data_IF_589417330383
#
_entry.id   IF_589417330383
#
_cell.length_a   1.000
_cell.length_b   1.000
_cell.length_c   1.000
_cell.angle_alpha   90.00
_cell.angle_beta   90.00
_cell.angle_gamma   90.00
#
_symmetry.space_group_name_H-M   'P 1'
#
loop_
_entity.id
_entity.type
_entity.pdbx_description
1 polymer ?
#
# COMPACT_ATOMS: atom_id res chain seq x y z
N UNK A 1 51.63 -38.87 28.61
CA UNK A 1 50.48 -37.75 28.13
C UNK A 1 50.03 -37.53 26.78
N UNK A 2 49.60 -38.10 25.90
CA UNK A 2 49.01 -37.92 24.26
C UNK A 2 48.65 -36.37 24.31
N UNK A 3 49.27 -35.78 23.57
CA UNK A 3 48.38 -33.80 23.26
C UNK A 3 47.68 -34.18 22.62
N UNK A 4 46.45 -34.13 22.86
CA UNK A 4 45.60 -33.56 21.94
C UNK A 4 45.98 -32.90 20.69
N UNK A 5 45.68 -33.12 19.74
CA UNK A 5 45.19 -32.17 18.34
C UNK A 5 44.52 -31.38 18.52
N UNK A 6 44.54 -29.92 18.73
CA UNK A 6 43.28 -29.21 17.89
C UNK A 6 43.22 -29.19 16.73
N UNK A 7 41.91 -30.22 16.63
CA UNK A 7 41.46 -30.06 15.31
C UNK A 7 40.82 -28.44 14.88
N UNK A 8 41.64 -28.14 13.57
CA UNK A 8 41.82 -26.80 13.24
C UNK A 8 39.71 -26.91 12.61
N UNK A 9 39.36 -25.89 12.90
CA UNK A 9 37.46 -25.58 12.91
C UNK A 9 37.32 -25.49 11.23
N UNK A 10 36.21 -25.80 10.92
CA UNK A 10 36.26 -26.20 9.60
C UNK A 10 36.41 -24.10 8.92
N UNK A 11 35.36 -23.48 9.74
CA UNK A 11 35.75 -22.13 9.21
C UNK A 11 37.14 -21.80 8.96
N UNK A 12 37.61 -22.28 10.24
CA UNK A 12 39.41 -21.70 9.65
C UNK A 12 40.10 -22.55 8.54
N UNK A 13 39.53 -23.87 8.61
CA UNK A 13 40.28 -24.28 6.92
C UNK A 13 39.44 -23.46 6.13
N UNK A 14 38.07 -23.37 6.14
CA UNK A 14 37.80 -22.47 4.44
C UNK A 14 38.34 -21.25 4.07
N UNK A 15 38.47 -20.36 4.82
CA UNK A 15 39.57 -19.53 5.25
C UNK A 15 41.07 -19.70 4.42
N UNK A 16 41.59 -20.64 5.19
CA UNK A 16 43.29 -20.98 4.28
C UNK A 16 42.99 -21.39 3.17
N UNK A 17 41.98 -22.25 2.51
CA UNK A 17 41.30 -22.34 1.35
C UNK A 17 41.00 -21.36 0.15
N UNK A 18 40.43 -20.36 0.81
CA UNK A 18 39.87 -19.25 0.05
C UNK A 18 40.72 -17.96 -0.16
N UNK A 19 42.15 -18.18 0.99
CA UNK A 19 43.69 -17.56 0.91
C UNK A 19 44.69 -18.76 -0.76
N UNK A 20 44.50 -19.35 -0.82
CA UNK A 20 44.84 -20.13 -1.62
C UNK A 20 44.13 -20.10 -3.31
N UNK A 21 43.06 -19.47 -3.66
CA UNK A 21 41.87 -19.79 -4.51
C UNK A 21 41.43 -20.71 -4.65
N UNK A 22 41.27 -21.75 -3.44
CA UNK A 22 40.04 -22.82 -3.32
C UNK A 22 39.27 -22.18 -2.92
N UNK A 23 38.11 -23.16 -3.91
CA UNK A 23 36.58 -22.76 -3.88
C UNK A 23 36.09 -24.09 -2.87
N UNK A 24 36.81 -25.46 -2.55
CA UNK A 24 36.72 -26.21 -1.98
C UNK A 24 37.67 -26.74 -0.76
N UNK A 25 37.45 -27.45 -0.21
CA UNK A 25 38.72 -28.12 0.94
C UNK A 25 38.25 -29.61 1.37
N UNK A 26 38.72 -30.21 1.51
CA UNK A 26 38.20 -31.56 2.28
C UNK A 26 38.39 -31.05 3.85
N UNK A 27 37.10 -31.63 4.69
CA UNK A 27 37.03 -31.75 5.92
C UNK A 27 35.84 -32.83 6.07
N UNK A 28 36.20 -33.08 7.97
CA UNK A 28 35.48 -34.18 8.48
C UNK A 28 34.15 -33.69 8.46
N UNK A 29 33.02 -34.20 7.66
CA UNK A 29 31.67 -33.97 8.04
C UNK A 29 31.08 -34.57 9.33
N UNK A 30 30.58 -33.23 10.34
CA UNK A 30 30.69 -34.04 11.15
C UNK A 30 28.88 -34.69 11.66
N UNK A 31 28.09 -34.62 10.12
CA UNK A 31 26.57 -35.05 10.01
C UNK A 31 26.68 -36.70 10.03
N UNK A 32 27.87 -36.69 9.31
CA UNK A 32 27.95 -38.25 8.70
C UNK A 32 29.33 -38.93 8.81
N UNK A 33 29.75 -38.19 10.11
CA UNK A 33 30.82 -39.14 11.07
C UNK A 33 30.43 -39.60 11.87
N UNK A 34 29.45 -40.90 11.58
CA UNK A 34 28.63 -41.84 13.03
C UNK A 34 30.14 -42.66 13.46
N UNK A 35 29.56 -43.10 14.87
CA UNK A 35 30.31 -43.96 15.54
C UNK A 35 31.69 -44.10 15.22
N UNK A 36 32.39 -42.86 15.56
CA UNK A 36 33.70 -42.58 15.24
C UNK A 36 34.65 -42.71 14.66
N UNK A 37 33.69 -42.95 13.16
CA UNK A 37 34.66 -42.88 11.70
C UNK A 37 34.40 -41.71 11.19
N UNK A 38 35.74 -41.03 10.82
CA UNK A 38 35.83 -39.70 10.22
C UNK A 38 35.71 -40.12 9.00
N UNK A 39 34.34 -39.52 8.25
CA UNK A 39 34.31 -39.23 7.18
C UNK A 39 34.72 -37.87 6.30
N UNK A 40 35.51 -38.05 5.55
CA UNK A 40 35.99 -36.74 4.71
C UNK A 40 35.57 -36.43 3.28
N UNK A 41 34.68 -35.34 3.48
CA UNK A 41 33.97 -34.34 2.59
C UNK A 41 34.81 -32.95 2.11
N UNK A 42 34.10 -33.05 0.49
CA UNK A 42 34.74 -32.02 0.20
C UNK A 42 33.53 -30.42 0.76
N UNK A 43 34.02 -30.04 1.37
CA UNK A 43 33.06 -28.58 1.81
C UNK A 43 33.33 -27.09 1.08
N UNK A 44 32.40 -26.52 1.03
CA UNK A 44 32.07 -25.24 0.46
C UNK A 44 31.88 -24.28 1.61
N UNK A 45 32.35 -23.58 2.40
CA UNK A 45 32.41 -22.53 3.92
C UNK A 45 32.26 -23.67 4.91
N UNK A 46 30.92 -23.38 5.24
CA UNK A 46 30.77 -24.80 6.64
C UNK A 46 30.06 -25.47 7.00
N UNK A 47 29.60 -26.10 5.20
CA UNK A 47 28.92 -27.63 5.53
C UNK A 47 29.67 -28.26 4.36
N UNK A 48 29.52 -29.15 4.00
CA UNK A 48 29.86 -30.18 3.59
C UNK A 48 28.76 -30.45 2.03
N UNK A 49 29.11 -30.69 1.00
CA UNK A 49 28.92 -30.52 -0.50
C UNK A 49 27.68 -31.81 -0.34
N UNK A 50 27.72 -32.76 0.30
CA UNK A 50 26.70 -33.77 0.43
C UNK A 50 25.64 -33.25 1.40
N UNK A 51 25.77 -32.50 2.53
CA UNK A 51 24.96 -31.78 3.51
C UNK A 51 23.89 -30.99 2.76
N UNK A 52 25.23 -29.64 1.88
CA UNK A 52 24.45 -28.69 1.01
C UNK A 52 23.29 -29.10 0.15
N UNK A 53 23.68 -30.60 -0.11
CA UNK A 53 22.72 -31.19 -1.51
C UNK A 53 21.27 -31.55 -1.25
N UNK A 54 21.56 -32.76 0.22
CA UNK A 54 20.73 -32.77 0.71
C UNK A 54 19.76 -31.57 1.28
N UNK A 55 20.33 -30.66 1.57
CA UNK A 55 19.03 -29.60 2.08
C UNK A 55 18.75 -28.43 1.26
N UNK A 56 19.35 -28.45 -0.16
CA UNK A 56 18.32 -27.98 -1.12
C UNK A 56 17.85 -28.76 -1.74
N UNK A 57 18.00 -30.35 -1.57
CA UNK A 57 16.88 -31.32 -2.37
C UNK A 57 15.57 -30.91 -1.76
N UNK A 58 15.46 -31.17 -0.27
CA UNK A 58 14.46 -30.94 0.92
C UNK A 58 13.70 -29.41 0.60
N UNK A 59 14.87 -28.29 0.20
CA UNK A 59 14.11 -27.27 -0.12
C UNK A 59 13.42 -27.16 -1.28
N UNK A 60 14.03 -28.03 -2.34
CA UNK A 60 13.09 -27.98 -3.77
C UNK A 60 12.13 -28.88 -3.81
N UNK A 61 11.95 -29.90 -2.73
CA UNK A 61 10.46 -30.61 -2.33
C UNK A 61 9.85 -29.82 -2.38
N UNK A 62 10.04 -29.07 -0.68
CA UNK A 62 9.24 -28.19 -0.05
C UNK A 62 8.71 -27.05 -0.85
N UNK A 63 9.15 -26.63 -1.92
CA UNK A 63 8.77 -25.53 -3.15
C UNK A 63 7.82 -26.08 -4.26
N UNK A 64 7.52 -27.23 -4.52
CA UNK A 64 7.20 -28.45 -5.26
C UNK A 64 5.82 -28.67 -4.87
N UNK A 65 5.90 -28.95 -3.62
CA UNK A 65 4.48 -29.82 -2.53
C UNK A 65 4.11 -28.53 -2.26
N UNK A 66 4.77 -27.54 -1.10
CA UNK A 66 3.72 -26.34 -0.64
C UNK A 66 3.70 -24.97 -1.47
N UNK A 67 2.39 -24.64 -1.93
CA UNK A 67 2.61 -23.52 -3.05
C UNK A 67 2.55 -22.05 -2.19
N UNK A 68 2.11 -22.21 -1.06
CA UNK A 68 2.00 -21.05 0.08
C UNK A 68 4.03 -20.68 0.24
N UNK A 69 4.67 -21.75 0.42
CA UNK A 69 5.99 -21.79 0.08
C UNK A 69 6.84 -21.37 -0.73
N UNK A 70 5.72 -21.71 -1.68
CA UNK A 70 6.79 -21.39 -3.32
C UNK A 70 6.41 -19.53 -3.39
N UNK A 71 5.03 -19.18 -3.01
CA UNK A 71 4.42 -17.87 -3.52
C UNK A 71 5.73 -16.91 -2.57
N UNK A 72 5.99 -17.27 -0.93
CA UNK A 72 6.59 -16.70 -0.03
C UNK A 72 7.98 -16.26 -0.37
N UNK A 73 8.89 -17.17 -1.15
CA UNK A 73 9.93 -17.66 -1.40
C UNK A 73 10.62 -16.54 -2.83
N UNK A 74 8.76 -16.40 -3.58
CA UNK A 74 8.81 -15.65 -4.68
C UNK A 74 9.05 -14.11 -4.50
N UNK A 75 8.15 -13.69 -3.45
CA UNK A 75 7.86 -12.71 -2.70
C UNK A 75 9.12 -11.92 -1.78
N UNK A 76 9.85 -12.81 -1.50
CA UNK A 76 11.34 -12.70 -0.71
C UNK A 76 12.39 -12.30 -2.01
N UNK A 77 12.55 -13.19 -3.15
CA UNK A 77 13.49 -13.22 -3.69
C UNK A 77 12.98 -11.80 -5.02
N UNK A 78 11.90 -11.45 -4.74
CA UNK A 78 11.51 -9.81 -5.89
C UNK A 78 11.95 -8.83 -5.16
N UNK A 79 11.42 -8.78 -3.53
CA UNK A 79 12.28 -7.81 -2.56
C UNK A 79 13.17 -7.46 -2.40
N UNK A 80 14.40 -9.15 -2.20
CA UNK A 80 15.84 -8.71 -2.21
C UNK A 80 16.05 -7.96 -3.58
N UNK A 81 15.64 -8.62 -4.59
CA UNK A 81 16.05 -8.32 -6.17
C UNK A 81 15.68 -6.48 -6.26
N UNK A 82 14.94 -5.76 -5.74
CA UNK A 82 14.38 -4.69 -5.93
C UNK A 82 14.89 -3.58 -4.97
N UNK A 83 15.28 -4.49 -3.81
CA UNK A 83 16.27 -3.96 -2.56
C UNK A 83 17.96 -3.82 -3.55
N UNK A 84 18.50 -4.73 -3.93
CA UNK A 84 19.57 -4.44 -4.40
C UNK A 84 19.47 -3.47 -5.88
N UNK A 85 18.27 -3.62 -6.45
CA UNK A 85 18.41 -2.36 -7.76
C UNK A 85 18.37 -1.19 -7.14
N UNK A 86 17.39 -0.74 -6.29
CA UNK A 86 17.63 0.45 -5.65
C UNK A 86 19.09 0.96 -4.80
N UNK A 87 19.68 0.22 -4.37
CA UNK A 87 20.80 0.64 -3.92
C UNK A 87 21.68 0.53 -5.32
N UNK A 88 22.13 -0.08 -6.14
CA UNK A 88 22.37 0.26 -7.37
C UNK A 88 22.26 1.32 -8.00
N UNK A 89 21.16 2.11 -7.90
CA UNK A 89 20.68 2.98 -8.41
C UNK A 89 20.88 4.44 -7.50
N UNK A 90 22.29 4.38 -6.24
CA UNK A 90 22.12 5.05 -5.24
C UNK A 90 20.95 5.89 -4.20
N UNK A 91 19.98 5.30 -4.68
CA UNK A 91 18.66 5.91 -3.51
C UNK A 91 19.00 4.84 -2.26
N UNK A 92 18.78 5.99 -1.13
CA UNK A 92 18.35 5.32 -0.02
C UNK A 92 17.84 4.28 0.25
N UNK A 93 17.82 3.42 1.31
CA UNK A 93 17.43 2.59 1.81
C UNK A 93 15.74 2.74 2.08
N UNK A 94 14.98 2.18 1.83
CA UNK A 94 13.16 2.70 2.30
C UNK A 94 13.50 1.47 3.85
N UNK A 95 13.41 2.92 4.58
CA UNK A 95 12.85 2.64 5.83
C UNK A 95 11.63 1.63 5.51
N UNK A 96 11.65 0.73 6.20
CA UNK A 96 10.81 -0.50 6.86
C UNK A 96 10.11 0.07 7.81
N UNK A 97 8.45 0.12 7.57
CA UNK A 97 7.77 0.61 8.71
C UNK A 97 8.41 -0.74 9.99
N UNK A 98 7.92 0.05 11.09
CA UNK A 98 8.49 -1.21 11.86
C UNK A 98 7.47 -1.64 12.35
N UNK A 99 7.64 -2.95 13.34
CA UNK A 99 6.11 -4.09 12.81
C UNK A 99 4.94 -4.18 13.58
N UNK A 100 4.89 -2.87 14.23
CA UNK A 100 3.73 -2.22 15.08
C UNK A 100 3.09 -1.68 13.99
N UNK A 101 3.51 -0.81 12.81
CA UNK A 101 2.85 -0.24 11.99
C UNK A 101 2.74 -1.28 11.13
N UNK A 102 3.25 -2.08 10.69
CA UNK A 102 2.76 -3.51 9.98
C UNK A 102 1.65 -4.36 10.39
N UNK A 103 1.84 -4.78 11.76
CA UNK A 103 0.53 -5.23 12.30
C UNK A 103 -0.31 -4.09 12.41
N UNK A 104 -0.52 -2.88 11.90
CA UNK A 104 -2.27 -1.98 12.15
C UNK A 104 -2.39 -1.95 10.87
N UNK A 105 -1.48 -1.90 10.21
CA UNK A 105 -1.83 -1.75 8.27
C UNK A 105 -2.65 -2.95 8.07
N UNK A 106 -2.04 -4.35 8.89
CA UNK A 106 -2.89 -5.41 8.54
C UNK A 106 -4.25 -5.57 8.82
N UNK A 107 -4.47 -4.95 10.31
CA UNK A 107 -5.77 -4.94 10.84
C UNK A 107 -6.20 -3.81 10.55
N UNK A 108 -6.21 -3.23 9.62
CA UNK A 108 -6.48 -1.91 9.11
C UNK A 108 -7.24 -2.87 7.42
N UNK A 109 -6.16 -3.28 6.93
CA UNK A 109 -6.84 -4.42 5.80
C UNK A 109 -7.46 -5.45 5.89
N UNK A 110 -8.12 -6.05 6.86
CA UNK A 110 -8.71 -6.94 7.78
C UNK A 110 -10.56 -6.49 7.30
N UNK A 111 -10.38 -5.27 7.76
CA UNK A 111 -11.41 -4.27 7.75
C UNK A 111 -12.27 -4.45 6.13
N UNK A 112 -11.32 -4.49 5.42
CA UNK A 112 -11.38 -3.81 3.77
C UNK A 112 -12.96 -4.82 3.38
N UNK A 113 -13.75 -4.25 2.54
CA UNK A 113 -14.89 -4.48 2.11
C UNK A 113 -14.02 -5.70 1.26
N UNK A 114 -15.46 -6.99 0.83
CA UNK A 114 -14.81 -8.21 -0.33
C UNK A 114 -14.79 -7.57 -1.51
N UNK A 115 -13.70 -8.05 -2.26
CA UNK A 115 -13.36 -7.46 -3.57
C UNK A 115 -12.62 -5.96 -3.27
N UNK A 116 -12.05 -5.19 -2.45
CA UNK A 116 -11.60 -4.42 -2.79
C UNK A 116 -10.16 -4.82 -2.38
N UNK A 117 -9.14 -3.51 -3.19
CA UNK A 117 -7.76 -3.53 -3.12
C UNK A 117 -7.57 -2.94 -1.90
N UNK A 118 -5.96 -2.57 -1.03
CA UNK A 118 -5.33 -1.92 -0.75
C UNK A 118 -4.78 -0.93 -1.21
N UNK A 119 -5.25 0.40 -1.41
CA UNK A 119 -4.23 1.54 -2.04
C UNK A 119 -3.89 2.59 -1.34
N UNK A 120 -3.10 3.30 -1.41
CA UNK A 120 -2.25 4.03 -0.51
C UNK A 120 -2.71 5.50 -1.62
N UNK A 121 -3.80 6.03 -0.16
CA UNK A 121 -4.13 7.05 -0.12
C UNK A 121 -3.22 8.50 -0.83
N UNK A 122 -2.27 8.69 -0.49
CA UNK A 122 -1.33 9.46 -1.18
C UNK A 122 0.17 8.25 -1.81
N UNK A 123 0.38 8.58 -3.18
CA UNK A 123 1.00 7.17 -3.81
C UNK A 123 2.43 7.31 -3.30
N UNK A 124 2.96 6.03 -3.02
CA UNK A 124 4.54 6.15 -2.34
C UNK A 124 5.36 6.51 -3.63
N UNK A 125 4.89 6.93 -4.23
CA UNK A 125 5.37 7.45 -5.76
C UNK A 125 4.59 8.23 -6.24
N UNK A 126 4.29 9.87 -6.00
CA UNK A 126 3.65 10.45 -6.86
C UNK A 126 4.53 11.48 -7.86
N UNK A 127 3.73 11.53 -9.03
CA UNK A 127 4.10 12.38 -9.87
C UNK A 127 3.47 13.24 -10.65
N UNK A 128 3.96 14.91 -10.40
CA UNK A 128 3.09 15.62 -10.98
C UNK A 128 2.75 15.86 -12.36
N UNK A 129 1.70 15.94 -13.00
CA UNK A 129 0.72 15.19 -14.99
C UNK A 129 1.46 16.71 -15.67
N UNK A 130 1.56 17.64 -14.94
CA UNK A 130 1.81 18.80 -15.85
C UNK A 130 3.29 19.36 -15.83
N UNK A 131 4.45 19.00 -14.79
CA UNK A 131 5.80 18.69 -14.60
C UNK A 131 6.63 17.60 -15.09
N UNK A 132 6.04 16.47 -14.83
CA UNK A 132 6.25 14.96 -14.80
C UNK A 132 7.39 14.84 -14.02
N UNK A 133 7.53 15.74 -12.79
CA UNK A 133 8.80 15.78 -11.38
C UNK A 133 8.10 15.29 -10.41
N UNK A 134 9.27 14.77 -9.53
CA UNK A 134 8.59 13.68 -7.93
C UNK A 134 7.91 14.70 -7.65
N UNK A 135 6.63 14.46 -6.95
CA UNK A 135 6.24 15.40 -6.46
C UNK A 135 5.93 14.95 -4.51
N UNK A 136 5.74 13.87 -4.46
CA UNK A 136 5.39 13.25 -3.08
C UNK A 136 5.75 11.89 -3.03
N UNK A 137 6.12 11.24 -2.03
CA UNK A 137 6.33 9.63 -1.46
C UNK A 137 5.34 9.33 -0.31
N UNK A 138 4.44 8.71 -0.34
CA UNK A 138 3.36 8.21 0.85
C UNK A 138 4.19 7.27 1.61
N UNK A 139 3.53 7.11 2.66
CA UNK A 139 4.60 6.20 3.71
C UNK A 139 3.41 5.38 3.65
N UNK A 140 3.86 3.70 3.89
CA UNK A 140 2.99 2.51 4.12
C UNK A 140 2.55 2.71 5.86
N UNK A 141 1.42 2.93 6.03
CA UNK A 141 1.26 3.28 7.38
C UNK A 141 -0.51 3.25 7.22
N UNK A 142 -1.25 2.67 8.01
CA UNK A 142 -2.83 2.70 7.96
C UNK A 142 -3.46 4.02 7.78
N UNK A 143 -3.17 5.18 8.17
CA UNK A 143 -3.75 6.27 7.57
C UNK A 143 -3.45 6.82 6.25
N UNK A 144 -2.77 6.30 5.79
CA UNK A 144 -2.43 6.23 4.45
C UNK A 144 -2.84 5.33 3.13
N UNK A 145 -3.57 3.95 4.14
CA UNK A 145 -4.30 2.93 3.37
C UNK A 145 -5.75 3.18 3.11
N UNK A 146 -6.09 3.06 1.57
CA UNK A 146 -7.40 3.48 1.76
C UNK A 146 -8.24 1.78 0.93
N UNK A 147 -9.45 0.82 1.00
CA UNK A 147 -10.08 0.42 0.38
C UNK A 147 -10.48 0.62 -0.81
N UNK A 148 -10.35 0.27 -2.01
CA UNK A 148 -10.76 0.76 -3.53
C UNK A 148 -11.04 -0.12 -4.21
N UNK A 149 -12.41 0.08 -5.51
CA UNK A 149 -12.53 -0.97 -6.09
C UNK A 149 -11.41 -1.15 -7.35
N UNK A 150 -11.00 -2.08 -7.69
CA UNK A 150 -9.68 -2.73 -8.62
C UNK A 150 -9.94 -1.75 -10.12
N UNK A 151 -10.93 -1.76 -10.49
CA UNK A 151 -10.75 -0.76 -11.44
C UNK A 151 -10.15 0.61 -11.18
N UNK A 152 -10.79 1.30 -10.22
CA UNK A 152 -10.58 2.58 -9.81
C UNK A 152 -9.35 2.99 -9.29
N UNK A 153 -8.85 1.48 -8.16
CA UNK A 153 -7.28 1.66 -8.29
C UNK A 153 -6.23 1.81 -9.43
N UNK A 154 -6.98 0.71 -10.29
CA UNK A 154 -6.07 0.76 -11.77
C UNK A 154 -6.22 2.16 -12.41
N UNK A 155 -6.84 3.02 -12.54
CA UNK A 155 -7.31 4.46 -12.67
C UNK A 155 -6.22 5.33 -12.16
N UNK A 156 -6.44 5.60 -10.74
CA UNK A 156 -5.74 6.18 -10.29
C UNK A 156 -4.60 6.06 -10.54
N UNK A 157 -3.72 4.88 -10.73
CA UNK A 157 -2.25 4.98 -10.85
C UNK A 157 -1.39 5.82 -10.04
N UNK A 158 -0.20 6.65 -10.54
CA UNK A 158 0.67 7.22 -9.79
C UNK A 158 0.96 9.21 -10.27
N UNK A 159 -0.64 9.18 -10.34
CA UNK A 159 -0.70 10.73 -10.58
C UNK A 159 -0.85 11.38 -9.35
N UNK A 160 -0.77 12.60 -9.47
CA UNK A 160 -0.66 13.39 -7.61
C UNK A 160 -0.23 15.22 -7.87
N UNK A 161 -1.33 15.51 -8.29
CA UNK A 161 -1.03 17.19 -8.42
C UNK A 161 -1.68 18.15 -7.85
N UNK A 162 -0.34 18.12 -6.64
CA UNK A 162 -0.53 19.36 -5.06
C UNK A 162 -1.34 20.29 -5.48
N UNK A 163 -1.22 21.45 -6.82
CA UNK A 163 -1.47 22.43 -7.37
C UNK A 163 -3.08 23.05 -7.17
N UNK A 164 -3.25 22.15 -8.12
CA UNK A 164 -5.34 21.77 -8.97
C UNK A 164 -5.68 20.77 -7.85
N UNK A 165 -5.89 21.24 -6.73
CA UNK A 165 -6.71 20.79 -6.12
C UNK A 165 -7.90 20.55 -6.43
N UNK A 166 -8.67 21.50 -7.08
CA UNK A 166 -9.74 21.54 -7.82
C UNK A 166 -10.58 20.79 -8.95
N UNK A 167 -9.53 20.17 -9.57
CA UNK A 167 -9.49 19.50 -10.89
C UNK A 167 -9.33 17.97 -10.27
N UNK A 168 -8.84 17.28 -8.74
CA UNK A 168 -9.09 16.37 -8.17
C UNK A 168 -10.39 15.98 -7.85
N UNK A 169 -11.79 16.66 -8.22
CA UNK A 169 -13.14 16.10 -7.88
C UNK A 169 -13.31 14.97 -9.02
N UNK A 170 -13.77 13.94 -8.32
CA UNK A 170 -14.36 13.54 -7.12
C UNK A 170 -13.35 12.52 -6.11
N UNK A 171 -11.78 12.14 -6.82
CA UNK A 171 -11.03 11.48 -6.69
C UNK A 171 -9.72 11.59 -5.83
N UNK A 172 -10.06 12.84 -5.04
CA UNK A 172 -9.26 13.10 -3.87
C UNK A 172 -9.41 13.74 -3.06
N UNK A 173 -10.91 14.14 -2.35
CA UNK A 173 -11.54 14.93 -1.86
C UNK A 173 -11.32 15.47 -0.75
N UNK A 174 -9.84 15.09 0.51
CA UNK A 174 -9.80 15.47 1.62
C UNK A 174 -8.43 16.42 1.24
N UNK A 175 -8.28 17.27 2.21
CA UNK A 175 -6.48 17.57 2.85
C UNK A 175 -5.75 16.32 3.20
N UNK A 176 -5.69 15.34 2.46
CA UNK A 176 -5.04 13.87 2.80
C UNK A 176 -5.42 12.72 1.97
N UNK A 177 -6.21 13.22 0.46
CA UNK A 177 -5.96 12.23 -0.96
C UNK A 177 -6.95 11.00 -0.76
N UNK A 178 -8.13 11.55 -0.70
CA UNK A 178 -9.25 10.40 -0.44
C UNK A 178 -10.00 10.01 -1.99
N UNK A 179 -9.51 8.44 -2.79
CA UNK A 179 -10.19 8.90 -4.41
C UNK A 179 -11.64 8.13 -4.36
N UNK A 180 -12.38 8.93 -4.42
CA UNK A 180 -13.81 8.08 -4.73
C UNK A 180 -14.08 8.09 -5.88
N UNK A 181 -14.63 6.87 -6.84
CA UNK A 181 -15.16 6.22 -7.97
C UNK A 181 -15.94 7.11 -9.16
N UNK A 182 -15.73 6.98 -10.07
CA UNK A 182 -17.06 7.80 -11.10
C UNK A 182 -18.22 8.23 -9.89
N UNK A 183 -18.92 9.23 -10.34
CA UNK A 183 -19.58 9.51 -9.93
C UNK A 183 -20.95 8.58 -9.16
N UNK A 184 -21.52 7.93 -10.27
CA UNK A 184 -22.28 6.79 -10.54
C UNK A 184 -22.25 5.65 -9.56
N UNK A 185 -21.14 5.29 -8.95
CA UNK A 185 -20.27 4.05 -8.18
C UNK A 185 -20.58 4.83 -6.58
N UNK A 186 -19.95 5.89 -6.77
CA UNK A 186 -20.29 6.52 -5.28
C UNK A 186 -21.30 5.97 -4.06
N UNK A 187 -22.54 6.28 -5.05
CA UNK A 187 -23.53 5.79 -4.09
C UNK A 187 -23.72 4.50 -3.88
N UNK A 188 -22.86 3.30 -3.92
CA UNK A 188 -22.88 2.48 -3.79
C UNK A 188 -22.29 2.19 -2.52
N UNK A 189 -21.07 2.87 -1.77
CA UNK A 189 -20.38 2.87 -0.75
C UNK A 189 -20.41 3.24 -0.12
N UNK A 190 -21.53 4.44 -0.09
CA UNK A 190 -21.49 5.56 1.69
C UNK A 190 -22.66 4.73 2.45
N UNK A 191 -21.80 4.51 3.46
CA UNK A 191 -22.60 4.20 5.12
C UNK A 191 -23.17 2.24 4.83
N UNK A 192 -22.31 1.66 5.39
CA UNK A 192 -22.84 0.85 5.86
C UNK A 192 -21.85 1.21 7.81
N UNK A 193 -23.18 2.10 8.37
CA UNK A 193 -22.67 2.21 9.84
C UNK A 193 -23.65 1.50 10.57
N UNK A 194 -23.50 0.36 11.46
CA UNK A 194 -24.20 -0.20 12.02
C UNK A 194 -25.40 0.68 12.91
N UNK A 195 -26.45 0.53 12.18
CA UNK A 195 -27.38 1.73 12.25
C UNK A 195 -29.14 2.08 11.35
N UNK A 196 -29.17 1.01 11.12
CA UNK A 196 -30.44 0.53 10.25
C UNK A 196 -30.95 1.15 9.43
N UNK A 197 -29.96 1.60 8.05
CA UNK A 197 -30.21 2.15 6.56
C UNK A 197 -30.20 0.84 5.68
N UNK A 198 -31.66 0.54 5.45
CA UNK A 198 -31.75 -0.18 4.76
C UNK A 198 -31.51 -0.40 3.29
N UNK A 199 -30.51 -0.88 2.75
CA UNK A 199 -30.25 -0.84 1.28
C UNK A 199 -31.35 -1.17 0.51
N UNK A 200 -32.19 -0.23 -0.39
CA UNK A 200 -32.79 -0.64 -1.30
C UNK A 200 -31.71 -0.61 -2.30
N UNK A 201 -31.33 -1.59 -3.32
CA UNK A 201 -30.48 -1.94 -4.75
C UNK A 201 -31.72 -0.96 -5.95
N UNK A 202 -31.73 0.05 -6.24
CA UNK A 202 -31.98 0.72 -7.35
C UNK A 202 -31.60 0.51 -8.80
N UNK A 203 -32.53 0.32 -9.77
CA UNK A 203 -31.65 0.71 -10.97
C UNK A 203 -31.18 2.21 -11.68
N UNK A 204 -30.30 2.56 -12.71
CA UNK A 204 -29.79 3.81 -12.82
C UNK A 204 -31.59 4.27 -13.48
N UNK A 205 -32.15 3.79 -14.00
CA UNK A 205 -33.25 4.39 -14.15
C UNK A 205 -33.86 4.93 -13.46
N UNK A 206 -34.72 4.27 -12.35
CA UNK A 206 -35.21 4.75 -10.65
C UNK A 206 -34.10 5.61 -10.08
N UNK A 207 -32.92 5.03 -9.99
CA UNK A 207 -32.72 6.61 -9.67
C UNK A 207 -32.52 7.17 -9.86
N UNK A 208 -32.18 8.03 -11.19
CA UNK A 208 -32.70 8.99 -12.07
C UNK A 208 -33.90 9.52 -11.94
N UNK A 209 -35.01 8.68 -11.67
CA UNK A 209 -36.20 9.16 -11.66
C UNK A 209 -36.16 10.01 -10.14
N UNK A 210 -35.89 9.35 -9.16
CA UNK A 210 -35.74 9.51 -7.62
C UNK A 210 -35.36 11.61 -7.94
N UNK A 211 -34.35 11.48 -8.04
CA UNK A 211 -33.11 12.58 -8.67
C UNK A 211 -33.59 13.75 -9.32
N UNK A 212 -34.44 13.59 -9.96
CA UNK A 212 -35.33 14.84 -10.72
C UNK A 212 -36.55 14.45 -9.55
N UNK A 213 -37.06 14.11 -9.29
CA UNK A 213 -38.59 14.43 -7.86
C UNK A 213 -38.16 15.09 -6.78
N UNK A 214 -36.75 14.69 -6.45
CA UNK A 214 -35.98 15.47 -5.47
C UNK A 214 -35.98 16.86 -5.45
N UNK A 215 -35.31 16.94 -6.41
CA UNK A 215 -34.82 18.26 -7.45
C UNK A 215 -36.33 19.26 -7.30
N UNK A 216 -37.42 18.58 -8.07
CA UNK A 216 -38.77 19.18 -7.95
C UNK A 216 -39.35 19.47 -6.79
N UNK A 217 -39.32 18.83 -5.49
CA UNK A 217 -39.48 19.40 -4.55
C UNK A 217 -38.69 20.41 -3.88
N UNK A 218 -37.30 20.45 -4.19
CA UNK A 218 -36.66 21.08 -3.44
C UNK A 218 -36.83 22.69 -4.59
N UNK A 219 -37.10 22.67 -6.10
CA UNK A 219 -37.82 23.95 -6.42
C UNK A 219 -39.10 24.63 -5.82
N UNK A 220 -40.03 23.82 -5.86
CA UNK A 220 -41.17 23.79 -4.97
C UNK A 220 -41.40 24.28 -3.29
N UNK A 221 -40.37 23.89 -2.60
CA UNK A 221 -39.68 24.64 -1.39
C UNK A 221 -39.42 25.92 -2.04
N UNK A 222 -38.04 25.79 -2.60
CA UNK A 222 -37.49 27.61 -2.93
C UNK A 222 -38.25 28.59 -3.39
N UNK A 223 -39.28 28.04 -4.13
CA UNK A 223 -40.77 28.74 -4.77
C UNK A 223 -41.89 29.21 -3.23
N UNK A 224 -41.56 28.28 -2.88
CA UNK A 224 -42.84 28.96 -1.22
C UNK A 224 -42.17 29.78 -0.40
N UNK A 225 -40.64 29.29 -0.30
CA UNK A 225 -39.98 30.18 1.04
C UNK A 225 -39.69 31.57 0.41
N UNK A 226 -39.37 31.62 -1.23
CA UNK A 226 -39.62 32.82 -2.17
C UNK A 226 -40.05 33.93 -2.12
N UNK A 227 -41.40 33.27 -2.13
CA UNK A 227 -43.10 34.14 -1.84
C UNK A 227 -43.10 34.25 -0.73
N UNK A 228 -42.19 34.07 0.25
CA UNK A 228 -42.68 34.52 1.74
C UNK A 228 -41.27 35.83 2.34
N UNK A 229 -40.62 35.39 1.65
CA UNK A 229 -39.52 36.97 1.59
C UNK A 229 -39.87 38.37 0.74
N UNK A 230 -40.53 37.79 0.04
CA UNK A 230 -41.10 39.15 -0.99
C UNK A 230 -42.39 39.80 -0.51
N UNK A 231 -42.30 39.46 0.43
CA UNK A 231 -43.56 39.86 1.42
C UNK A 231 -42.98 41.11 2.43
N UNK A 232 -41.89 41.39 2.71
CA UNK A 232 -40.96 42.20 3.53
C UNK A 232 -40.46 43.39 2.55
N UNK A 233 -39.93 43.57 1.61
CA UNK A 233 -40.23 44.63 0.48
C UNK A 233 -40.68 45.90 0.38
N UNK A 234 -41.77 46.20 0.96
CA UNK A 234 -42.66 46.90 1.50
C UNK A 234 -42.54 47.89 2.37
N UNK A 235 -41.06 49.33 2.01
CA UNK A 235 -40.81 50.16 2.75
C UNK A 235 -39.35 50.53 3.35
N UNK A 236 -39.05 50.84 2.77
CA UNK A 236 -37.80 51.92 2.55
C UNK A 236 -37.49 53.39 1.96
N UNK A 237 -38.65 53.98 2.80
CA UNK A 237 -38.80 55.24 2.72
C UNK A 237 -37.35 56.02 2.33
N UNK A 238 -37.37 57.07 0.95
CA UNK A 238 -36.16 57.50 0.84
C UNK A 238 -36.47 58.68 1.61
N UNK A 239 -35.97 59.02 2.47
CA UNK A 239 -35.42 60.18 2.94
C UNK A 239 -34.85 61.56 2.63
N UNK A 240 -35.94 62.26 2.27
CA UNK A 240 -35.08 63.43 1.56
C UNK A 240 -34.20 64.30 2.93
N UNK A 241 -32.77 64.38 2.38
CA UNK A 241 -32.31 65.04 3.13
C UNK A 241 -31.62 66.38 2.10
N UNK A 242 -32.35 67.85 2.50
CA UNK A 242 -32.21 68.82 2.17
C UNK A 242 -31.32 69.25 3.09
N UNK A 243 -29.98 69.71 2.55
CA UNK A 243 -28.71 70.56 3.00
C UNK A 243 -29.38 72.02 2.69
N UNK A 244 -29.67 72.54 4.15
CA UNK A 244 -29.42 74.07 4.18
C UNK A 244 -28.53 74.88 3.89
N UNK A 245 -27.79 75.52 3.06
CA UNK A 245 -26.52 76.34 2.75
C UNK A 245 -26.47 77.29 4.02
N UNK A 246 -25.43 77.54 4.85
CA UNK A 246 -24.68 78.55 5.09
C UNK A 246 -24.09 79.55 4.23
N UNK A 247 -24.64 80.79 4.33
CA UNK A 247 -23.87 82.34 4.02
C UNK A 247 -24.61 83.08 5.08
#
# INVERSE_FOLDING_TARGET
MTKQMKTTSKRAMARKAQARGRKTFLAVCSTHSKEGKRVWHYAKGSKCVQCQAEKDAKKAERRRTDPEYAAHQRALQLNKNTRRRLRELGRPETAMPKGEQLAECLEFAKGAPVGAEMDHAVPLRGFDPMTGEWTVSGLHVAWNLEPMEPRSNRRKNSTFDPETLWFQRPYNSYPGGQFHGDFGEIEFMRYTVDGGVALELVTVEEFKAMMIEMGNEAMEQATATGAANDSRSASFDCGKQTNKEAA
#
